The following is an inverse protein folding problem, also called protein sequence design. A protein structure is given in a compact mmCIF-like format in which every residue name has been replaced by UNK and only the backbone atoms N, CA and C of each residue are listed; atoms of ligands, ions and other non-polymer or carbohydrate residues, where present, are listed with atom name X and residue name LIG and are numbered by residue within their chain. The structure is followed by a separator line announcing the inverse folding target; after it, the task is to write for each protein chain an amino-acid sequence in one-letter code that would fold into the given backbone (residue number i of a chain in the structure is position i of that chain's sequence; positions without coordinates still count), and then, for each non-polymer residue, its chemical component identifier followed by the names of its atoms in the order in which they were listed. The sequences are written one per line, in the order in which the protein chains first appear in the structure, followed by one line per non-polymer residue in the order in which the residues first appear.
data_IF_829316531333
#
_entry.id   IF_829316531333
#
_cell.length_a   1.000
_cell.length_b   1.000
_cell.length_c   1.000
_cell.angle_alpha   90.00
_cell.angle_beta   90.00
_cell.angle_gamma   90.00
#
_symmetry.space_group_name_H-M   'P 1'
#
loop_
_entity.id
_entity.type
_entity.pdbx_description
1 polymer ?
#
# COMPACT_ATOMS: atom_id res chain seq x y z
N UNK A 1 45.59 -12.82 -13.22
CA UNK A 1 45.26 -13.62 -11.63
C UNK A 1 43.59 -14.24 -11.53
N UNK A 2 44.30 -15.76 -11.72
CA UNK A 2 42.58 -16.65 -11.20
C UNK A 2 42.36 -16.27 -9.65
N UNK A 3 41.13 -16.31 -9.84
CA UNK A 3 40.44 -17.01 -8.75
C UNK A 3 39.33 -17.45 -9.03
N UNK A 4 39.06 -19.20 -9.79
CA UNK A 4 38.03 -20.07 -9.69
C UNK A 4 37.71 -20.46 -8.09
N UNK A 5 36.29 -20.44 -7.74
CA UNK A 5 36.10 -20.98 -6.24
C UNK A 5 34.79 -21.37 -5.88
N UNK A 6 34.30 -22.36 -5.40
CA UNK A 6 33.73 -23.58 -5.64
C UNK A 6 31.84 -23.91 -5.03
N UNK A 7 31.27 -24.88 -5.94
CA UNK A 7 30.64 -25.95 -5.16
C UNK A 7 29.45 -25.43 -5.06
N UNK A 8 27.99 -25.85 -5.60
CA UNK A 8 27.52 -27.32 -5.37
C UNK A 8 27.33 -27.77 -4.04
N UNK A 9 25.93 -27.77 -4.07
CA UNK A 9 25.09 -28.01 -2.73
C UNK A 9 23.84 -29.05 -3.06
N UNK A 10 23.73 -29.87 -3.88
CA UNK A 10 22.40 -30.97 -4.02
C UNK A 10 22.46 -31.78 -2.27
N UNK A 11 20.92 -31.21 -2.19
CA UNK A 11 20.16 -32.33 -1.48
C UNK A 11 19.20 -33.39 -1.90
N UNK A 12 19.60 -34.38 -2.35
CA UNK A 12 18.59 -35.44 -2.61
C UNK A 12 18.24 -35.95 -1.33
N UNK A 13 17.53 -36.02 -0.51
CA UNK A 13 16.37 -37.09 -0.13
C UNK A 13 14.84 -36.72 -0.01
N UNK A 14 14.45 -38.22 -0.53
CA UNK A 14 14.56 -39.80 -0.56
C UNK A 14 13.69 -40.40 0.40
N UNK A 15 12.54 -40.37 0.15
CA UNK A 15 11.86 -41.08 1.13
C UNK A 15 10.16 -41.15 0.45
N UNK A 16 10.04 -42.27 0.13
CA UNK A 16 8.78 -43.31 -0.35
C UNK A 16 8.38 -44.23 1.17
N UNK A 17 7.56 -43.76 1.27
CA UNK A 17 6.69 -44.95 2.98
C UNK A 17 5.07 -44.27 2.31
N UNK A 18 4.97 -45.87 1.43
CA UNK A 18 3.85 -46.24 1.44
C UNK A 18 3.48 -47.47 2.98
N UNK A 19 2.69 -46.96 3.59
CA UNK A 19 1.82 -47.86 4.25
C UNK A 19 0.54 -47.68 4.42
N UNK A 20 -0.18 -48.47 3.55
CA UNK A 20 -2.02 -48.64 3.83
C UNK A 20 -2.18 -49.55 4.97
N UNK A 21 -3.23 -48.81 5.79
CA UNK A 21 -3.68 -49.80 6.92
C UNK A 21 -4.68 -50.79 6.65
N UNK A 22 -4.34 -51.71 6.82
CA UNK A 22 -5.03 -53.03 6.72
C UNK A 22 -6.47 -52.53 7.10
N UNK A 23 -7.34 -53.14 6.72
CA UNK A 23 -9.09 -53.32 6.59
C UNK A 23 -8.82 -54.82 7.71
N UNK A 24 -9.14 -54.39 9.10
CA UNK A 24 -9.94 -55.31 10.20
C UNK A 24 -11.26 -54.88 10.16
N UNK A 25 -11.82 -56.25 9.85
CA UNK A 25 -13.53 -55.82 9.54
C UNK A 25 -13.32 -57.19 11.59
N UNK A 26 -13.87 -55.93 12.17
CA UNK A 26 -13.76 -56.98 13.60
C UNK A 26 -15.57 -56.44 14.02
N UNK A 27 -16.80 -57.56 13.72
CA UNK A 27 -17.97 -57.53 14.01
C UNK A 27 -17.94 -57.76 15.78
N UNK A 28 -17.96 -56.92 16.13
CA UNK A 28 -17.90 -56.47 17.61
C UNK A 28 -19.28 -55.94 18.53
N UNK A 29 -20.14 -56.55 18.89
CA UNK A 29 -21.25 -56.74 19.80
C UNK A 29 -21.56 -54.97 20.52
N UNK A 30 -22.86 -54.74 20.05
CA UNK A 30 -23.22 -53.27 20.59
C UNK A 30 -23.51 -53.30 22.20
N UNK A 31 -22.48 -53.05 22.78
CA UNK A 31 -22.53 -52.88 24.11
C UNK A 31 -23.25 -51.14 24.67
N UNK A 32 -24.10 -51.26 24.88
CA UNK A 32 -24.21 -49.87 25.32
C UNK A 32 -23.73 -49.64 26.60
N UNK A 33 -22.03 -49.15 26.49
CA UNK A 33 -21.47 -48.55 27.73
C UNK A 33 -21.88 -47.27 27.32
N UNK A 34 -22.66 -46.87 28.52
CA UNK A 34 -22.63 -45.18 29.28
C UNK A 34 -21.66 -45.17 30.00
N UNK A 35 -20.47 -44.46 29.33
CA UNK A 35 -19.27 -44.02 29.93
C UNK A 35 -19.43 -42.25 29.69
N UNK A 36 -20.24 -42.02 30.85
CA UNK A 36 -20.19 -40.30 31.00
C UNK A 36 -18.82 -40.50 31.61
N UNK A 37 -17.51 -40.09 31.09
CA UNK A 37 -16.57 -40.05 31.98
C UNK A 37 -16.45 -38.34 31.59
N UNK A 38 -16.60 -37.72 32.88
CA UNK A 38 -16.62 -36.11 32.87
C UNK A 38 -15.04 -35.57 32.27
N UNK A 39 -14.32 -36.13 32.18
CA UNK A 39 -13.10 -35.71 31.55
C UNK A 39 -13.05 -35.82 29.73
N UNK A 40 -13.41 -36.66 29.37
CA UNK A 40 -13.73 -36.71 27.59
C UNK A 40 -14.68 -35.22 27.39
N UNK A 41 -15.61 -34.71 28.19
CA UNK A 41 -16.74 -33.93 27.86
C UNK A 41 -15.84 -32.43 27.85
N UNK A 42 -14.44 -32.49 28.69
CA UNK A 42 -13.28 -31.42 29.15
C UNK A 42 -12.72 -31.60 28.04
N UNK A 43 -12.57 -32.44 27.29
CA UNK A 43 -11.19 -32.50 26.29
C UNK A 43 -12.35 -31.98 25.08
N UNK A 44 -13.35 -32.44 24.59
CA UNK A 44 -14.28 -31.63 24.01
C UNK A 44 -14.35 -30.36 23.57
N UNK A 45 -14.57 -29.78 24.53
CA UNK A 45 -14.61 -28.12 25.07
C UNK A 45 -13.26 -27.35 24.84
N UNK A 46 -12.30 -28.05 25.35
CA UNK A 46 -11.03 -27.93 24.91
C UNK A 46 -10.80 -27.45 23.68
N UNK A 47 -11.34 -28.75 22.37
CA UNK A 47 -10.70 -29.08 20.98
C UNK A 47 -11.57 -27.94 20.52
N UNK A 48 -13.07 -27.96 20.90
CA UNK A 48 -14.09 -26.54 20.28
C UNK A 48 -13.50 -25.52 20.41
N UNK A 49 -13.22 -24.85 21.47
CA UNK A 49 -12.69 -23.96 22.27
C UNK A 49 -11.64 -23.37 20.82
N UNK A 50 -10.58 -24.72 21.18
CA UNK A 50 -9.05 -24.17 19.96
C UNK A 50 -9.79 -24.20 18.77
N UNK A 51 -10.74 -24.83 18.14
CA UNK A 51 -11.24 -24.26 17.04
C UNK A 51 -11.71 -23.13 16.78
N UNK A 52 -12.53 -23.07 17.74
CA UNK A 52 -13.23 -21.33 17.53
C UNK A 52 -12.36 -20.46 17.27
N UNK A 53 -11.23 -20.61 17.55
CA UNK A 53 -10.41 -19.47 18.46
C UNK A 53 -9.32 -19.45 16.89
N UNK A 54 -9.03 -20.60 16.36
CA UNK A 54 -8.16 -20.25 14.89
C UNK A 54 -9.26 -19.77 13.93
N UNK A 55 -10.47 -20.14 13.79
CA UNK A 55 -11.57 -20.04 13.33
C UNK A 55 -11.52 -18.34 12.89
N UNK A 56 -11.76 -17.67 14.47
CA UNK A 56 -11.56 -16.47 13.88
C UNK A 56 -10.81 -15.60 14.05
N UNK A 57 -9.34 -15.97 14.54
CA UNK A 57 -7.92 -15.65 13.85
C UNK A 57 -8.20 -15.05 12.51
N UNK A 58 -8.81 -16.13 11.79
CA UNK A 58 -8.79 -16.56 10.19
C UNK A 58 -9.42 -15.35 10.08
N UNK A 59 -10.51 -15.31 10.21
CA UNK A 59 -11.84 -14.38 9.83
C UNK A 59 -11.21 -12.94 10.46
N UNK A 60 -10.57 -12.48 11.38
CA UNK A 60 -10.11 -11.26 11.53
C UNK A 60 -8.54 -10.68 10.69
N UNK A 61 -8.30 -12.14 9.82
CA UNK A 61 -6.97 -11.83 9.23
C UNK A 61 -7.71 -11.22 7.59
N UNK A 62 -8.98 -12.15 7.30
CA UNK A 62 -9.71 -11.92 5.54
C UNK A 62 -10.12 -10.86 6.09
N UNK A 63 -11.26 -10.24 6.69
CA UNK A 63 -11.52 -9.11 7.21
C UNK A 63 -10.44 -7.50 7.34
N UNK A 64 -9.22 -8.04 8.05
CA UNK A 64 -8.29 -6.68 8.14
C UNK A 64 -7.47 -7.44 6.49
N UNK A 65 -7.36 -8.16 5.85
CA UNK A 65 -6.97 -7.96 4.41
C UNK A 65 -7.89 -7.47 3.42
N UNK A 66 -9.53 -7.62 3.76
CA UNK A 66 -10.55 -6.87 3.14
C UNK A 66 -10.43 -5.95 3.27
N UNK A 67 -10.25 -5.10 4.31
CA UNK A 67 -10.31 -3.20 4.51
C UNK A 67 -8.97 -2.50 4.37
N UNK A 68 -7.55 -3.64 4.19
CA UNK A 68 -6.57 -2.79 3.26
C UNK A 68 -6.76 -2.71 1.86
N UNK A 69 -7.52 -3.77 1.04
CA UNK A 69 -7.82 -3.49 -0.11
C UNK A 69 -8.54 -2.48 -0.02
N UNK A 70 -9.28 -2.24 0.47
CA UNK A 70 -10.61 -1.43 0.47
C UNK A 70 -10.05 0.37 0.19
N UNK A 71 -8.99 0.05 1.19
CA UNK A 71 -8.25 1.73 1.76
C UNK A 71 -7.28 1.24 0.66
N UNK A 72 -6.67 0.84 0.06
CA UNK A 72 -5.74 1.32 -1.18
C UNK A 72 -6.30 1.24 -2.38
N UNK A 73 -7.30 0.78 -2.57
CA UNK A 73 -8.20 1.50 -3.96
C UNK A 73 -8.42 2.73 -3.67
N UNK A 74 -9.25 3.14 -2.24
CA UNK A 74 -9.48 4.62 -2.18
C UNK A 74 -8.25 5.47 -2.11
N UNK A 75 -7.35 5.34 -1.58
CA UNK A 75 -5.86 5.90 -1.32
C UNK A 75 -5.32 6.25 -3.08
N UNK A 76 -5.35 4.81 -4.25
CA UNK A 76 -5.03 5.31 -5.84
C UNK A 76 -6.12 6.50 -6.07
N UNK A 77 -7.40 6.40 -6.02
CA UNK A 77 -8.53 7.17 -6.18
C UNK A 77 -7.88 8.49 -5.62
N UNK A 78 -8.00 8.86 -4.83
CA UNK A 78 -7.52 10.09 -4.18
C UNK A 78 -6.31 10.77 -4.53
N UNK A 79 -5.30 9.56 -4.65
CA UNK A 79 -3.77 10.24 -5.53
C UNK A 79 -3.87 10.45 -7.12
N UNK A 80 -4.76 9.99 -7.85
CA UNK A 80 -4.97 10.02 -8.97
C UNK A 80 -5.44 11.81 -9.02
N UNK A 81 -7.04 11.97 -7.90
CA UNK A 81 -7.69 13.38 -7.94
C UNK A 81 -6.65 14.13 -7.69
N UNK A 82 -5.81 13.73 -6.61
CA UNK A 82 -4.46 14.79 -6.27
C UNK A 82 -3.45 15.03 -7.57
N UNK A 83 -3.16 14.49 -8.46
CA UNK A 83 -2.24 14.36 -9.47
C UNK A 83 -3.12 15.62 -10.76
N UNK A 84 -4.14 15.52 -10.85
CA UNK A 84 -4.82 16.01 -11.58
C UNK A 84 -4.82 17.46 -11.21
N UNK A 85 -5.00 17.52 -9.58
CA UNK A 85 -4.63 19.64 -8.71
C UNK A 85 -3.62 19.74 -9.45
N UNK A 86 -2.10 18.92 -9.17
CA UNK A 86 -0.31 19.25 -9.14
C UNK A 86 -0.84 19.26 -10.85
N UNK A 87 -1.38 18.80 -11.37
CA UNK A 87 -1.46 18.96 -13.09
C UNK A 87 -2.37 20.22 -13.69
N UNK A 88 -2.72 20.88 -12.58
CA UNK A 88 -3.62 21.84 -13.00
C UNK A 88 -2.04 23.14 -12.46
N UNK A 89 -1.73 22.74 -10.99
CA UNK A 89 -0.04 23.98 -11.27
C UNK A 89 1.20 23.92 -12.02
N UNK A 90 1.05 22.49 -12.43
CA UNK A 90 2.10 22.47 -13.65
C UNK A 90 1.98 23.45 -14.57
N UNK A 91 0.22 23.41 -14.68
CA UNK A 91 -0.28 24.35 -16.30
C UNK A 91 -0.20 26.02 -15.92
N UNK A 92 -0.25 26.00 -14.54
CA UNK A 92 -0.70 27.49 -14.52
C UNK A 92 -0.37 27.89 -12.74
N UNK A 93 0.02 28.74 -12.71
CA UNK A 93 0.11 29.06 -11.19
C UNK A 93 -1.08 29.91 -10.58
N UNK A 94 -1.64 28.84 -9.62
CA UNK A 94 -2.90 29.01 -8.77
C UNK A 94 -2.20 28.92 -7.23
N UNK A 95 -1.37 29.25 -7.33
CA UNK A 95 -0.37 29.39 -5.85
C UNK A 95 -1.17 30.68 -4.69
N UNK A 96 -1.69 31.28 -5.84
CA UNK A 96 -2.81 32.40 -5.13
C UNK A 96 -4.55 32.49 -5.14
N UNK A 97 -4.50 31.30 -5.92
CA UNK A 97 -5.91 31.01 -5.79
C UNK A 97 -6.66 30.34 -4.61
N UNK A 98 -7.20 31.16 -3.91
CA UNK A 98 -7.58 30.44 -2.64
C UNK A 98 -9.04 29.17 -2.65
N UNK A 99 -9.65 29.01 -3.87
CA UNK A 99 -10.36 27.77 -4.32
C UNK A 99 -9.78 27.14 -4.73
N UNK A 100 -8.70 27.42 -5.23
CA UNK A 100 -7.45 25.83 -5.48
C UNK A 100 -6.91 25.36 -4.36
N UNK A 101 -6.20 26.10 -3.57
CA UNK A 101 -5.60 25.70 -2.62
C UNK A 101 -6.40 25.05 -1.21
N UNK A 102 -7.98 25.18 -1.62
CA UNK A 102 -8.42 24.54 -0.44
C UNK A 102 -8.84 23.24 -1.19
N UNK A 103 -9.27 23.64 -2.38
CA UNK A 103 -9.46 22.27 -3.06
C UNK A 103 -8.27 20.65 -3.06
N UNK A 104 -6.91 21.59 -3.25
CA UNK A 104 -5.76 20.93 -2.60
C UNK A 104 -5.55 20.13 -1.85
N UNK A 105 -5.99 20.85 -0.37
CA UNK A 105 -5.96 20.71 1.06
C UNK A 105 -7.00 19.57 1.07
N UNK A 106 -7.84 19.75 0.29
CA UNK A 106 -9.56 18.64 0.85
C UNK A 106 -8.85 17.56 0.36
N UNK A 107 -8.39 17.93 -0.92
CA UNK A 107 -7.76 16.38 -1.25
C UNK A 107 -6.63 15.42 -0.85
N UNK A 108 -5.62 16.01 -0.32
CA UNK A 108 -4.42 16.21 0.25
C UNK A 108 -4.93 15.29 1.68
N UNK A 109 -5.91 15.97 2.15
CA UNK A 109 -6.32 15.16 3.73
C UNK A 109 -7.07 14.02 3.26
N UNK A 110 -7.82 13.93 2.45
CA UNK A 110 -8.56 12.52 1.98
C UNK A 110 -7.50 11.60 1.73
N UNK A 111 -6.56 11.86 0.59
CA UNK A 111 -5.44 10.93 0.45
C UNK A 111 -4.60 10.18 1.66
N UNK A 112 -4.04 11.27 2.49
CA UNK A 112 -3.32 11.27 3.91
C UNK A 112 -4.30 10.08 4.32
N UNK A 113 -5.70 10.79 5.16
CA UNK A 113 -6.57 9.49 5.74
C UNK A 113 -6.35 8.05 5.49
N UNK A 114 -6.84 8.24 4.31
CA UNK A 114 -6.88 6.47 3.69
C UNK A 114 -5.32 6.17 3.71
N UNK A 115 -3.90 7.05 3.90
CA UNK A 115 -2.90 5.84 3.97
C UNK A 115 -2.38 5.54 5.50
N UNK A 116 -2.96 6.67 6.34
CA UNK A 116 -2.25 7.04 8.27
C UNK A 116 -2.99 5.05 8.52
N UNK A 117 -4.41 4.85 8.19
CA UNK A 117 -4.82 3.68 8.34
C UNK A 117 -3.75 2.16 7.63
N UNK A 118 -2.72 3.09 6.78
CA UNK A 118 -1.91 1.93 6.27
C UNK A 118 -0.60 1.81 6.72
N UNK A 119 -0.06 2.95 7.73
CA UNK A 119 1.31 2.57 8.00
C UNK A 119 1.82 1.59 9.11
N UNK A 120 0.94 0.92 9.75
CA UNK A 120 0.92 -0.40 11.13
C UNK A 120 1.09 -1.18 9.84
N UNK A 121 1.19 -1.70 8.28
CA UNK A 121 0.77 -2.49 7.51
C UNK A 121 1.93 -2.49 6.48
N UNK A 122 3.15 -1.72 6.71
CA UNK A 122 4.10 -1.07 5.66
C UNK A 122 4.58 -2.25 5.43
N UNK A 123 5.12 -3.04 6.44
CA UNK A 123 5.87 -4.61 6.19
C UNK A 123 5.31 -5.50 5.83
N UNK A 124 4.28 -5.58 5.38
CA UNK A 124 3.27 -6.08 4.77
C UNK A 124 2.25 -6.37 3.62
N UNK A 125 2.63 -4.78 3.03
CA UNK A 125 1.82 -3.88 2.04
C UNK A 125 2.32 -4.83 0.87
N UNK A 126 1.85 -4.81 0.06
CA UNK A 126 1.92 -4.92 -1.58
C UNK A 126 2.88 -3.67 -2.24
N UNK A 127 3.78 -3.98 -3.50
CA UNK A 127 4.02 -3.39 -4.19
C UNK A 127 3.39 -1.77 -3.87
N UNK A 128 2.45 -1.27 -4.67
CA UNK A 128 1.24 -0.67 -4.64
C UNK A 128 1.12 0.46 -3.84
N UNK A 129 0.43 -0.26 -2.60
CA UNK A 129 0.66 0.44 -1.12
C UNK A 129 1.82 1.30 -1.14
N UNK A 130 2.70 -0.24 -0.52
CA UNK A 130 3.89 0.67 -0.33
C UNK A 130 4.81 2.48 -1.42
N UNK A 131 4.15 1.89 -2.40
CA UNK A 131 5.08 3.17 -3.52
C UNK A 131 3.59 4.87 -3.44
N UNK A 132 2.82 4.60 -3.41
CA UNK A 132 1.71 5.13 -2.32
C UNK A 132 2.04 5.95 -1.18
N UNK A 133 2.28 5.13 -0.19
CA UNK A 133 2.35 5.64 1.15
C UNK A 133 3.70 5.79 1.02
N UNK A 134 5.32 5.90 0.44
CA UNK A 134 6.29 6.46 0.04
C UNK A 134 6.30 7.89 -0.85
N UNK A 135 5.57 7.75 -1.54
CA UNK A 135 5.30 9.26 -2.63
C UNK A 135 4.19 10.17 -1.50
N UNK A 136 3.37 9.72 -0.83
CA UNK A 136 2.76 10.23 -0.07
C UNK A 136 4.04 10.92 0.95
N UNK A 137 4.74 10.15 1.83
CA UNK A 137 5.14 10.28 2.81
C UNK A 137 6.57 11.55 2.32
N UNK A 138 7.11 11.54 1.02
CA UNK A 138 7.13 12.51 0.04
C UNK A 138 7.22 13.83 0.19
N UNK A 139 5.61 13.83 -0.43
CA UNK A 139 5.03 14.63 -0.46
C UNK A 139 4.52 15.67 1.09
N UNK A 140 4.55 14.90 1.90
CA UNK A 140 4.04 15.36 3.26
C UNK A 140 5.76 16.21 3.84
N UNK A 141 6.43 15.48 3.80
CA UNK A 141 7.94 15.86 4.26
C UNK A 141 8.55 17.28 3.33
N UNK A 142 8.32 17.80 2.04
CA UNK A 142 8.79 18.54 1.26
C UNK A 142 8.19 19.70 2.11
N UNK A 143 9.31 21.03 2.11
CA UNK A 143 10.75 20.52 1.73
C UNK A 143 11.43 19.78 2.87
N UNK A 144 12.48 18.53 2.60
CA UNK A 144 12.81 18.40 3.81
C UNK A 144 14.10 18.91 4.65
N UNK A 145 14.06 17.94 6.17
CA UNK A 145 14.16 19.15 6.67
C UNK A 145 13.54 20.44 7.10
N UNK A 146 12.92 20.73 6.89
CA UNK A 146 11.89 22.15 7.33
C UNK A 146 10.87 21.78 8.53
N UNK A 147 10.89 22.90 9.42
CA UNK A 147 9.74 22.68 10.31
C UNK A 147 8.22 22.36 9.41
N UNK A 148 8.10 23.66 8.93
CA UNK A 148 6.59 23.82 8.30
C UNK A 148 6.52 23.06 6.68
N UNK A 149 6.48 21.83 6.96
CA UNK A 149 6.46 21.66 5.06
C UNK A 149 5.61 21.78 4.63
N UNK A 150 5.30 21.09 3.25
CA UNK A 150 3.83 21.10 2.63
C UNK A 150 2.61 20.27 3.35
N UNK A 151 3.38 19.19 3.76
CA UNK A 151 2.31 17.89 4.54
C UNK A 151 1.84 19.00 5.38
N UNK A 152 2.53 20.02 6.08
CA UNK A 152 2.04 20.58 7.26
C UNK A 152 0.84 21.71 6.96
N UNK A 153 1.15 22.48 6.24
CA UNK A 153 -0.11 23.25 5.50
C UNK A 153 -0.74 22.16 5.13
N UNK A 154 -1.12 21.62 4.42
CA UNK A 154 -2.04 20.92 3.99
C UNK A 154 -2.73 20.30 4.52
N UNK A 155 -2.31 19.93 5.65
CA UNK A 155 -3.51 19.49 6.58
C UNK A 155 -3.40 19.90 7.86
N UNK A 156 -2.76 21.25 8.55
CA UNK A 156 -3.26 22.38 9.59
C UNK A 156 -4.33 23.18 9.14
N UNK A 157 -4.27 23.58 7.64
CA UNK A 157 -5.01 24.42 6.65
C UNK A 157 -6.18 24.30 6.02
N UNK A 158 -6.12 22.82 5.84
CA UNK A 158 -7.43 22.21 5.26
C UNK A 158 -8.51 23.30 5.52
N UNK A 159 -9.24 23.50 4.83
CA UNK A 159 -11.08 24.24 5.09
C UNK A 159 -10.85 25.77 5.64
N UNK A 160 -9.97 26.51 5.86
CA UNK A 160 -9.31 27.45 6.81
C UNK A 160 -9.96 28.60 5.45
N UNK A 161 -10.73 29.73 5.60
CA UNK A 161 -10.59 30.87 4.98
C UNK A 161 -9.26 31.55 4.17
N UNK A 162 -8.56 31.13 4.96
CA UNK A 162 -7.16 32.00 4.57
C UNK A 162 -5.68 31.05 4.60
N UNK A 163 -4.96 31.28 3.66
CA UNK A 163 -3.85 30.47 3.29
C UNK A 163 -2.05 31.18 3.51
N UNK A 164 -1.51 30.67 4.84
CA UNK A 164 -0.29 31.15 4.94
C UNK A 164 0.88 31.53 3.49
N UNK A 165 0.96 32.52 3.63
CA UNK A 165 2.14 32.95 2.73
C UNK A 165 3.30 32.40 2.59
N UNK A 166 3.69 31.80 3.53
CA UNK A 166 5.05 30.76 3.39
C UNK A 166 3.99 29.52 2.32
N UNK A 167 2.96 29.12 2.34
CA UNK A 167 2.59 27.88 1.77
C UNK A 167 1.70 28.27 0.57
N UNK A 168 1.67 29.61 0.08
CA UNK A 168 1.57 30.15 -1.53
C UNK A 168 3.01 30.36 -2.00
N UNK A 169 3.94 30.59 -1.39
CA UNK A 169 5.32 30.71 -1.92
C UNK A 169 6.21 29.38 -2.00
N UNK A 170 5.64 28.18 -1.75
CA UNK A 170 5.82 27.11 -1.64
C UNK A 170 5.73 26.41 -3.07
N UNK A 171 3.71 26.44 -3.20
CA UNK A 171 3.60 26.36 -4.27
C UNK A 171 3.69 26.84 -6.07
N UNK A 172 4.50 28.58 -5.78
CA UNK A 172 4.61 28.98 -6.46
C UNK A 172 6.09 28.52 -6.83
N UNK A 173 7.19 28.35 -5.94
CA UNK A 173 8.48 27.74 -6.14
C UNK A 173 8.23 26.30 -6.86
N UNK A 174 7.58 25.92 -6.75
CA UNK A 174 7.26 24.13 -7.56
C UNK A 174 6.34 24.82 -8.83
N UNK A 175 6.38 25.47 -9.10
CA UNK A 175 5.36 26.04 -10.46
C UNK A 175 6.63 26.73 -10.95
N UNK A 176 7.06 27.58 -10.65
CA UNK A 176 8.28 28.40 -11.58
C UNK A 176 9.68 27.10 -11.74
N UNK A 177 9.68 26.27 -10.56
CA UNK A 177 10.64 25.37 -10.67
C UNK A 177 10.32 24.00 -12.04
N UNK A 178 8.77 24.14 -12.09
CA UNK A 178 8.14 22.87 -13.13
C UNK A 178 8.45 24.13 -14.71
N UNK A 179 8.51 25.42 -14.81
CA UNK A 179 8.65 26.10 -16.10
C UNK A 179 10.00 26.28 -16.44
N UNK A 180 11.21 26.35 -15.30
CA UNK A 180 12.43 26.07 -15.28
C UNK A 180 13.40 24.69 -15.95
N UNK A 181 12.49 23.68 -15.55
CA UNK A 181 13.59 22.85 -15.85
C UNK A 181 11.96 21.42 -15.66
N UNK A 182 11.57 21.38 -16.61
CA UNK A 182 9.85 20.72 -16.87
C UNK A 182 10.42 18.78 -16.54
N UNK A 183 11.79 18.49 -16.80
CA UNK A 183 11.63 16.87 -17.00
C UNK A 183 12.46 16.90 -15.38
N UNK A 184 12.79 17.82 -14.57
CA UNK A 184 13.73 17.34 -12.97
C UNK A 184 12.81 18.14 -12.47
N UNK A 185 12.21 18.96 -12.29
CA UNK A 185 11.14 19.69 -11.31
C UNK A 185 10.78 18.97 -10.51
N UNK A 186 10.66 19.06 -8.85
CA UNK A 186 9.88 17.87 -8.12
C UNK A 186 8.28 18.01 -8.43
N UNK A 187 7.53 19.07 -9.22
CA UNK A 187 6.49 18.60 -9.18
C UNK A 187 6.46 17.42 -10.19
N UNK A 188 6.96 17.88 -11.30
CA UNK A 188 6.92 16.98 -12.74
C UNK A 188 7.14 15.66 -12.02
N UNK A 189 8.30 15.09 -11.14
CA UNK A 189 8.38 13.63 -10.55
C UNK A 189 7.23 13.39 -9.48
N UNK A 190 6.61 14.16 -9.08
CA UNK A 190 5.82 13.51 -8.51
C UNK A 190 4.36 13.30 -9.12
N UNK A 191 4.41 14.07 -10.12
CA UNK A 191 3.07 13.92 -11.36
C UNK A 191 3.65 12.30 -12.57
N UNK A 192 4.78 12.33 -12.44
CA UNK A 192 5.22 10.80 -13.17
C UNK A 192 5.53 10.00 -12.31
N UNK A 193 5.66 9.66 -10.73
CA UNK A 193 5.94 8.70 -9.85
C UNK A 193 4.15 8.60 -10.09
N UNK A 194 3.40 9.31 -9.86
CA UNK A 194 1.63 8.79 -10.08
C UNK A 194 1.12 8.10 -11.38
N UNK A 195 1.20 8.30 -12.36
CA UNK A 195 1.27 7.80 -13.87
C UNK A 195 2.01 6.21 -13.47
N UNK A 196 3.24 6.51 -13.34
CA UNK A 196 3.54 5.22 -12.77
C UNK A 196 3.36 3.87 -11.77
N UNK A 197 2.45 4.76 -10.79
CA UNK A 197 1.84 4.16 -9.50
C UNK A 197 0.49 3.67 -10.06
N UNK A 198 -0.03 4.54 -11.13
CA UNK A 198 -1.52 3.52 -12.05
C UNK A 198 -1.23 2.75 -12.89
N UNK A 199 0.15 2.29 -13.57
CA UNK A 199 0.27 1.36 -14.38
C UNK A 199 0.46 2.49 -15.48
N UNK A 200 0.67 3.59 -15.16
CA UNK A 200 0.58 4.35 -17.07
C UNK A 200 2.51 3.92 -17.13
N UNK A 201 2.51 2.86 -18.21
CA UNK A 201 3.70 3.08 -19.37
C UNK A 201 2.83 3.89 -20.22
N UNK A 202 3.94 5.26 -20.13
CA UNK A 202 3.86 6.31 -21.02
C UNK A 202 3.68 5.80 -22.58
N UNK A 203 2.21 6.69 -22.50
CA UNK A 203 1.49 6.50 -24.42
C UNK A 203 2.75 7.34 -25.33
N UNK A 204 3.99 7.55 -24.94
CA UNK A 204 4.72 7.62 -25.46
C UNK A 204 6.35 7.08 -25.89
N UNK A 205 5.71 5.78 -25.30
CA UNK A 205 6.88 4.77 -25.30
C UNK A 205 6.72 3.67 -26.22
N UNK A 206 5.40 3.98 -27.48
CA UNK A 206 5.65 3.49 -28.84
C UNK A 206 5.62 4.47 -29.71
N UNK A 207 6.64 4.07 -30.90
CA UNK A 207 7.00 4.80 -32.17
C UNK A 207 8.25 5.93 -32.07
N UNK A 208 9.10 5.46 -31.63
CA UNK A 208 10.38 6.11 -32.33
C UNK A 208 10.46 5.24 -34.46
N UNK A 209 9.78 6.10 -34.99
CA UNK A 209 9.45 5.36 -36.29
C UNK A 209 11.10 4.99 -36.95
N UNK A 210 11.58 3.81 -37.52
CA UNK A 210 12.62 3.42 -37.88
C UNK A 210 12.81 4.13 -39.35
N UNK A 211 13.89 4.42 -39.45
CA UNK A 211 14.23 5.24 -40.68
C UNK A 211 14.30 4.54 -41.35
N UNK A 212 13.88 4.41 -42.75
CA UNK A 212 13.49 3.53 -44.18
C UNK A 212 14.74 4.30 -44.62
N UNK A 213 15.59 3.38 -44.90
CA UNK A 213 16.55 3.31 -45.65
C UNK A 213 16.34 2.42 -47.07
#
# INVERSE_FOLDING_TARGET
MSNIGPSIGQNQYGGAGLNGPKSQQGSGNLGEESLSDPNSKLFALTAATLYLKKFLDHFIAVAKSLTTSINTDKALQDLLAFKNILSELHKEDKSHDPEFTQRLSIIWQKLYENCSGLEDKIKHADELTASIMLLVKEIHHFPPGEEFTLGYYLTEHAGQDWIPFPFMNMLMDLHEESLASPATSQLSQWIRKINEINGGSDPNSQEKPKPIG
#
